data_IF_734307391841
#
_entry.id   IF_734307391841
#
_cell.length_a   1.000
_cell.length_b   1.000
_cell.length_c   1.000
_cell.angle_alpha   90.00
_cell.angle_beta   90.00
_cell.angle_gamma   90.00
#
_symmetry.space_group_name_H-M   'P 1'
#
loop_
_entity.id
_entity.type
_entity.pdbx_description
1 polymer ?
#
# COMPACT_ATOMS: atom_id res chain seq x y z
N UNK A 1 3.14 -3.65 -5.28
CA UNK A 1 2.86 -4.63 -4.48
C UNK A 1 4.43 -4.91 -3.57
N UNK A 2 4.01 -4.89 -2.49
CA UNK A 2 4.95 -5.49 -1.16
C UNK A 2 5.11 -6.29 -0.64
N UNK A 3 5.62 -7.76 -1.70
CA UNK A 3 6.06 -9.20 -1.15
C UNK A 3 6.68 -9.54 -0.35
N UNK A 4 6.29 -10.55 0.77
CA UNK A 4 7.20 -10.68 1.94
C UNK A 4 7.47 -12.03 1.16
N UNK A 5 8.63 -11.89 1.07
CA UNK A 5 9.35 -13.11 0.26
C UNK A 5 10.66 -12.97 0.70
N UNK A 6 11.15 -14.38 1.52
CA UNK A 6 12.74 -14.26 1.83
C UNK A 6 13.42 -14.80 1.30
N UNK A 7 12.77 -15.57 -0.58
CA UNK A 7 13.97 -15.61 -1.52
C UNK A 7 13.84 -14.55 -2.45
N UNK A 8 14.87 -13.61 -2.44
CA UNK A 8 15.02 -12.57 -2.98
C UNK A 8 14.86 -13.06 -4.79
N UNK A 9 13.94 -11.96 -5.18
CA UNK A 9 13.33 -12.57 -6.93
C UNK A 9 12.08 -13.57 -7.19
N UNK A 10 11.77 -14.26 -6.11
CA UNK A 10 10.76 -14.84 -6.63
C UNK A 10 9.21 -14.10 -6.47
N UNK A 11 9.02 -13.66 -7.22
CA UNK A 11 7.24 -12.49 -7.29
C UNK A 11 6.13 -13.60 -7.99
N UNK A 12 6.11 -15.12 -8.33
CA UNK A 12 5.23 -15.35 -9.22
C UNK A 12 4.48 -16.03 -7.71
N UNK A 13 4.93 -16.12 -6.50
CA UNK A 13 4.19 -16.38 -5.28
C UNK A 13 4.56 -16.13 -4.09
N UNK A 14 3.74 -16.37 -3.01
CA UNK A 14 3.67 -15.34 -2.19
C UNK A 14 2.13 -14.47 -1.82
N UNK A 15 2.17 -13.89 -0.67
CA UNK A 15 0.97 -13.11 -0.26
C UNK A 15 1.96 -11.80 -0.22
N UNK A 16 1.12 -10.42 -1.00
CA UNK A 16 0.89 -9.50 -0.96
C UNK A 16 0.87 -8.96 0.23
N UNK A 17 2.09 -8.18 1.13
CA UNK A 17 1.32 -7.63 2.19
C UNK A 17 1.54 -6.37 2.48
N UNK A 18 1.74 -5.75 1.19
CA UNK A 18 1.66 -4.33 1.34
C UNK A 18 0.50 -4.37 -0.65
N UNK A 19 -0.22 -3.36 -0.22
CA UNK A 19 -1.27 -3.12 -1.90
C UNK A 19 -1.52 -2.17 -1.82
N UNK A 20 -0.62 -0.98 -2.78
CA UNK A 20 -1.17 0.38 -2.98
C UNK A 20 -1.25 0.10 -4.68
N UNK A 21 -2.69 1.20 -4.48
CA UNK A 21 -2.60 2.21 -6.27
C UNK A 21 -2.39 3.14 -6.54
N UNK A 22 -1.60 3.44 -7.01
CA UNK A 22 -0.97 5.37 -7.24
C UNK A 22 -1.82 5.50 -8.47
N UNK A 23 -2.43 6.61 -8.59
CA UNK A 23 -2.97 7.67 -9.53
C UNK A 23 -2.48 8.62 -9.52
N UNK A 24 -2.02 9.03 -11.01
CA UNK A 24 -0.88 9.98 -11.37
C UNK A 24 -2.24 10.14 -12.43
N UNK A 25 -1.95 12.04 -12.38
CA UNK A 25 -2.62 13.00 -13.05
C UNK A 25 -1.62 13.77 -13.67
N UNK A 26 -1.80 12.95 -15.55
CA UNK A 26 -0.60 13.56 -16.02
C UNK A 26 -1.03 15.05 -16.76
N UNK A 27 -2.04 15.53 -16.49
CA UNK A 27 -2.25 17.06 -16.53
C UNK A 27 -1.71 18.29 -15.50
N UNK A 28 -2.61 17.61 -14.22
CA UNK A 28 -2.12 18.40 -12.96
C UNK A 28 -1.13 17.90 -11.93
N UNK A 29 0.50 16.83 -12.91
CA UNK A 29 1.39 15.85 -11.64
C UNK A 29 0.75 15.47 -10.69
N UNK A 30 -0.67 15.62 -10.13
CA UNK A 30 -0.74 15.09 -8.96
C UNK A 30 -0.98 13.66 -8.90
N UNK A 31 -0.62 13.32 -8.08
CA UNK A 31 -0.31 11.77 -7.39
C UNK A 31 -0.91 11.73 -5.99
N UNK A 32 -1.82 10.49 -6.07
CA UNK A 32 -2.90 10.05 -4.93
C UNK A 32 -2.27 8.58 -5.06
N UNK A 33 -2.21 8.25 -3.66
CA UNK A 33 -1.76 7.57 -2.90
C UNK A 33 -2.72 6.36 -2.05
N UNK A 34 -3.36 5.22 -2.45
CA UNK A 34 -4.48 4.56 -1.95
C UNK A 34 -3.62 3.21 -1.49
N UNK A 35 -3.65 2.91 0.12
CA UNK A 35 -3.86 1.30 0.40
C UNK A 35 -4.52 0.50 0.50
N UNK A 36 -4.55 -0.37 -0.13
CA UNK A 36 -5.80 -1.08 -0.10
C UNK A 36 -5.08 -2.08 1.37
N UNK A 37 -6.31 -2.39 2.01
CA UNK A 37 -5.98 -3.46 3.52
C UNK A 37 -5.51 -4.66 2.71
N UNK A 38 -4.98 -5.96 2.82
CA UNK A 38 -4.38 -6.82 2.50
C UNK A 38 -6.11 -7.55 2.91
N UNK A 39 -6.09 -7.85 3.92
CA UNK A 39 -7.18 -8.93 4.89
C UNK A 39 -8.58 -8.02 4.18
N UNK A 40 -9.04 -7.46 3.44
CA UNK A 40 -9.81 -7.04 2.63
C UNK A 40 -10.81 -8.01 2.12
N UNK A 41 -12.08 -8.38 2.68
CA UNK A 41 -12.79 -9.61 2.17
C UNK A 41 -13.60 -9.41 0.65
N UNK A 42 -12.66 -9.53 -0.45
CA UNK A 42 -13.15 -9.58 -1.30
C UNK A 42 -13.10 -10.68 -2.64
N UNK A 43 -13.46 -10.62 -3.82
CA UNK A 43 -13.49 -11.61 -4.84
C UNK A 43 -11.71 -11.49 -5.44
N UNK A 44 -11.82 -12.69 -5.27
CA UNK A 44 -9.80 -13.01 -5.37
C UNK A 44 -9.95 -13.85 -6.49
N UNK A 45 -10.29 -14.46 -7.28
CA UNK A 45 -10.35 -15.32 -8.61
C UNK A 45 -11.52 -14.78 -9.97
N UNK A 46 -11.60 -15.84 -10.65
CA UNK A 46 -12.21 -15.58 -11.83
C UNK A 46 -13.48 -16.31 -11.36
N UNK A 47 -13.53 -17.13 -10.25
CA UNK A 47 -14.69 -17.72 -9.68
C UNK A 47 -15.32 -16.60 -8.43
N UNK A 48 -15.12 -15.53 -8.40
CA UNK A 48 -15.42 -14.74 -7.29
C UNK A 48 -15.36 -15.31 -5.92
N UNK A 49 -14.24 -16.40 -6.16
CA UNK A 49 -13.86 -16.95 -4.29
C UNK A 49 -13.80 -15.36 -3.74
N UNK A 50 -14.54 -15.42 -2.36
CA UNK A 50 -14.47 -14.37 -1.32
C UNK A 50 -13.12 -14.94 -0.50
N UNK A 51 -12.46 -14.02 -0.55
CA UNK A 51 -11.20 -14.46 0.26
C UNK A 51 -10.56 -13.20 1.00
N UNK A 52 -9.40 -13.30 1.67
CA UNK A 52 -8.88 -12.20 1.93
C UNK A 52 -7.62 -11.68 0.68
N UNK A 53 -8.55 -9.93 0.19
CA UNK A 53 -7.45 -9.74 -1.01
C UNK A 53 -5.95 -10.50 -1.42
N UNK A 54 -4.79 -10.52 -0.42
CA UNK A 54 -3.51 -10.57 -0.45
C UNK A 54 -3.28 -11.98 -0.76
N UNK A 55 -4.47 -13.22 -0.92
CA UNK A 55 -4.48 -14.05 -1.76
C UNK A 55 -4.77 -14.14 -3.46
N UNK A 56 -4.87 -13.25 -3.65
CA UNK A 56 -5.36 -12.94 -5.06
C UNK A 56 -4.17 -12.79 -5.71
N UNK A 57 -2.54 -12.34 -5.16
CA UNK A 57 -1.38 -12.28 -6.09
C UNK A 57 -0.67 -13.54 -5.59
N UNK A 58 -1.52 -14.85 -4.08
CA UNK A 58 -0.10 -16.02 -4.60
C UNK A 58 -1.23 -17.24 -5.45
N UNK A 59 -2.10 -16.69 -5.81
CA UNK A 59 -3.39 -17.16 -6.70
C UNK A 59 -2.87 -17.06 -8.44
N UNK A 60 -2.66 -15.67 -8.48
CA UNK A 60 -2.32 -15.63 -10.03
C UNK A 60 -1.36 -14.46 -10.24
N UNK A 61 -0.36 -13.82 -9.42
CA UNK A 61 0.72 -13.33 -9.34
C UNK A 61 0.65 -11.73 -9.33
N UNK A 62 0.91 -11.12 -9.86
CA UNK A 62 0.64 -9.76 -10.02
C UNK A 62 -0.32 -9.61 -10.41
N UNK A 63 -0.82 -9.94 -11.93
CA UNK A 63 -1.56 -10.11 -13.19
C UNK A 63 -2.97 -10.57 -12.13
N UNK A 64 -2.64 -11.76 -11.60
CA UNK A 64 -4.38 -11.99 -10.89
C UNK A 64 -4.52 -11.07 -9.97
N UNK A 65 -3.44 -10.54 -9.33
CA UNK A 65 -3.69 -9.24 -7.85
C UNK A 65 -4.38 -7.76 -8.81
N UNK A 66 -3.66 -7.54 -9.52
CA UNK A 66 -4.32 -6.42 -10.48
C UNK A 66 -5.97 -6.91 -11.17
N UNK A 67 -6.23 -8.15 -11.55
CA UNK A 67 -7.42 -8.57 -12.15
C UNK A 67 -8.47 -8.39 -10.79
N UNK A 68 -7.90 -9.11 -9.56
CA UNK A 68 -8.83 -9.06 -8.82
C UNK A 68 -9.31 -7.08 -8.03
N UNK A 69 -8.15 -6.43 -8.23
CA UNK A 69 -8.37 -5.09 -7.55
C UNK A 69 -9.50 -4.56 -8.96
N UNK A 70 -9.18 -4.35 -10.19
CA UNK A 70 -9.98 -3.92 -11.24
C UNK A 70 -11.21 -4.16 -11.07
N UNK A 71 -11.64 -5.49 -10.96
CA UNK A 71 -13.07 -6.66 -10.68
C UNK A 71 -13.85 -5.77 -9.41
N UNK A 72 -12.94 -5.59 -8.10
CA UNK A 72 -13.79 -5.43 -6.84
C UNK A 72 -14.13 -3.78 -6.88
N UNK A 73 -13.03 -2.89 -7.27
CA UNK A 73 -13.23 -1.72 -7.51
C UNK A 73 -13.41 -0.99 -8.46
N UNK A 74 -13.82 -1.51 -9.35
CA UNK A 74 -14.56 -0.68 -10.79
C UNK A 74 -13.05 -0.14 -11.53
N UNK A 75 -11.93 -0.73 -11.43
CA UNK A 75 -10.85 0.67 -11.57
C UNK A 75 -10.33 -0.46 -13.56
N UNK A 76 -9.45 0.16 -14.20
CA UNK A 76 -8.81 0.08 -15.09
C UNK A 76 -7.21 -0.16 -15.04
N UNK A 77 -6.88 -0.65 -14.22
CA UNK A 77 -5.48 -0.56 -13.72
C UNK A 77 -4.60 -1.43 -14.67
N UNK A 78 -3.81 -1.11 -15.02
CA UNK A 78 -2.76 -1.93 -16.51
C UNK A 78 -1.51 -2.33 -16.21
N UNK A 79 -0.58 -1.64 -14.85
CA UNK A 79 0.67 -1.27 -14.77
C UNK A 79 0.68 -2.05 -13.29
N UNK A 80 1.70 -2.39 -13.04
CA UNK A 80 1.80 -2.88 -11.64
C UNK A 80 3.71 -2.90 -11.38
N UNK A 81 3.94 -2.74 -10.02
CA UNK A 81 5.20 -2.58 -9.70
C UNK A 81 5.69 -3.54 -8.66
N UNK A 82 5.90 -4.85 -7.98
CA UNK A 82 6.06 -5.75 -7.21
C UNK A 82 7.67 -5.95 -6.49
N UNK A 83 8.07 -5.53 -5.50
CA UNK A 83 9.17 -5.13 -4.83
C UNK A 83 8.90 -6.22 -3.56
N UNK A 84 10.39 -6.85 -2.92
CA UNK A 84 10.42 -7.67 -1.98
C UNK A 84 11.02 -6.34 -0.97
N UNK A 85 11.41 -7.27 0.22
CA UNK A 85 12.39 -6.50 1.24
C UNK A 85 13.44 -5.65 0.71
N UNK A 86 14.51 -6.85 0.31
CA UNK A 86 16.03 -5.84 -0.49
C UNK A 86 15.55 -5.40 -1.37
N UNK A 87 14.73 -4.93 -2.34
CA UNK A 87 14.17 -3.74 -3.33
C UNK A 87 14.01 -2.39 -2.58
N UNK A 88 13.38 -2.43 -1.47
CA UNK A 88 12.71 -1.35 -0.42
C UNK A 88 14.60 -1.27 0.06
N UNK A 89 15.18 -1.69 1.02
CA UNK A 89 16.38 -1.32 1.78
C UNK A 89 17.48 -0.71 1.04
N UNK A 90 17.09 -1.44 -0.62
CA UNK A 90 18.08 -1.12 -1.61
C UNK A 90 18.10 0.82 -2.31
N UNK A 91 16.64 0.91 -2.20
CA UNK A 91 16.15 2.03 -2.57
C UNK A 91 16.69 3.00 -1.49
N UNK A 92 16.51 3.08 -0.60
CA UNK A 92 16.16 3.91 0.96
C UNK A 92 18.08 4.01 0.95
N UNK A 93 18.43 2.88 1.01
CA UNK A 93 20.04 2.98 1.11
C UNK A 93 20.58 4.13 -0.52
N UNK A 94 20.50 3.76 -1.54
CA UNK A 94 20.87 4.46 -2.66
C UNK A 94 20.32 6.03 -2.67
N UNK A 95 19.42 5.55 -2.14
CA UNK A 95 19.02 7.71 -1.83
C UNK A 95 19.35 8.18 -0.54
N UNK A 96 20.66 7.00 -0.05
CA UNK A 96 21.55 7.92 1.49
C UNK A 96 20.57 7.75 2.51
N UNK A 97 19.63 7.17 2.59
CA UNK A 97 18.44 7.04 3.46
C UNK A 97 17.07 8.27 3.57
N UNK A 98 16.38 7.97 4.33
CA UNK A 98 15.26 8.78 4.64
C UNK A 98 15.00 9.19 5.86
N UNK A 99 14.33 10.27 6.16
CA UNK A 99 13.70 11.18 7.47
C UNK A 99 12.67 10.68 7.94
N UNK A 100 12.60 9.94 9.35
CA UNK A 100 11.22 9.64 9.60
C UNK A 100 11.28 10.06 11.64
N UNK A 101 10.34 10.41 11.16
CA UNK A 101 9.65 10.79 13.19
C UNK A 101 9.07 9.65 14.30
N UNK A 102 10.51 9.03 14.38
CA UNK A 102 9.86 7.77 15.45
C UNK A 102 8.96 8.21 16.72
N UNK A 103 8.31 7.39 16.91
CA UNK A 103 7.57 7.51 18.33
C UNK A 103 8.58 6.92 19.11
N UNK A 104 8.50 7.07 20.65
CA UNK A 104 9.13 5.90 21.85
C UNK A 104 8.83 4.95 21.33
N UNK A 105 7.35 4.28 21.01
CA UNK A 105 7.05 2.70 20.78
C UNK A 105 7.48 2.16 19.76
N UNK A 106 7.88 2.46 18.68
CA UNK A 106 8.05 2.43 17.35
C UNK A 106 9.93 2.28 17.36
N UNK A 107 10.48 2.94 18.30
CA UNK A 107 11.70 3.17 18.50
C UNK A 107 12.02 1.40 19.55
N UNK A 108 11.50 1.21 20.09
CA UNK A 108 11.43 0.08 21.02
C UNK A 108 11.13 -1.16 20.91
N UNK A 109 10.35 -1.16 18.99
CA UNK A 109 9.64 -2.51 18.36
C UNK A 109 10.41 -2.08 17.71
N UNK A 110 10.96 -1.48 16.67
CA UNK A 110 12.19 -1.48 15.49
C UNK A 110 12.88 -2.83 15.89
N UNK A 111 13.62 -2.42 17.08
CA UNK A 111 15.04 -3.66 17.13
C UNK A 111 14.40 -4.89 17.02
N UNK A 112 13.88 -5.40 17.64
CA UNK A 112 12.74 -6.87 17.25
C UNK A 112 13.16 -6.86 15.78
N UNK A 113 12.61 -6.24 14.83
CA UNK A 113 12.07 -6.39 13.09
C UNK A 113 13.87 -6.42 12.98
N UNK A 114 14.73 -5.85 13.43
CA UNK A 114 16.05 -5.30 12.77
C UNK A 114 16.98 -6.47 13.61
N UNK A 115 16.59 -6.81 14.43
CA UNK A 115 17.54 -8.37 14.61
C UNK A 115 16.86 -10.03 14.05
N UNK A 116 15.31 -9.88 13.72
CA UNK A 116 14.91 -10.71 12.85
C UNK A 116 15.92 -10.93 11.27
N UNK A 117 15.74 -9.31 10.97
CA UNK A 117 16.41 -9.29 9.65
C UNK A 117 17.80 -9.48 9.46
N UNK A 118 18.27 -9.49 10.58
CA UNK A 118 19.78 -10.09 10.61
C UNK A 118 20.50 -11.13 10.65
N UNK A 119 19.00 -11.99 11.40
CA UNK A 119 19.31 -12.73 11.25
C UNK A 119 18.75 -13.72 10.07
N UNK A 120 17.86 -13.19 9.44
CA UNK A 120 16.89 -14.26 8.05
C UNK A 120 18.23 -13.51 7.03
N UNK A 121 18.77 -12.42 6.66
CA UNK A 121 19.02 -11.95 5.78
C UNK A 121 20.53 -11.30 5.28
N UNK A 122 20.98 -12.16 6.96
CA UNK A 122 22.75 -11.88 6.98
C UNK A 122 22.99 -10.65 7.19
N UNK A 123 22.28 -10.00 7.38
CA UNK A 123 22.70 -8.52 7.75
C UNK A 123 23.29 -7.92 9.09
N UNK A 124 23.84 -6.55 9.21
CA UNK A 124 24.10 -6.29 10.11
C UNK A 124 23.69 -4.74 10.75
N UNK A 125 22.44 -4.26 10.64
CA UNK A 125 21.73 -3.58 10.96
C UNK A 125 21.43 -3.47 12.60
N UNK A 126 21.91 -1.81 12.68
CA UNK A 126 21.68 -1.56 13.89
C UNK A 126 20.53 -0.41 14.48
N UNK A 127 19.96 -0.80 15.26
CA UNK A 127 19.15 0.08 16.08
C UNK A 127 18.91 1.24 15.84
N UNK A 128 17.60 1.90 15.78
CA UNK A 128 17.81 3.98 15.63
C UNK A 128 18.23 4.06 17.13
N UNK A 129 18.50 5.69 17.25
CA UNK A 129 19.27 6.29 17.94
C UNK A 129 18.19 6.45 19.11
N UNK A 130 16.61 6.29 19.05
CA UNK A 130 15.42 6.51 20.08
C UNK A 130 14.30 6.97 19.46
N UNK A 131 13.26 7.63 20.11
CA UNK A 131 12.33 8.42 19.56
C UNK A 131 13.04 10.19 18.99
N UNK A 132 11.88 10.53 17.89
CA UNK A 132 12.26 11.64 17.57
C UNK A 132 12.51 11.83 15.80
N UNK A 133 12.92 12.92 15.18
CA UNK A 133 12.90 13.00 14.00
C UNK A 133 14.55 12.45 13.83
N UNK A 134 14.57 11.65 13.19
CA UNK A 134 16.02 11.05 12.46
C UNK A 134 16.38 10.22 11.36
N UNK A 135 17.47 10.40 10.25
CA UNK A 135 17.68 9.84 9.38
C UNK A 135 18.04 8.07 9.59
N UNK A 136 17.37 7.60 8.81
CA UNK A 136 17.23 6.12 9.11
C UNK A 136 17.27 5.41 7.62
N UNK A 137 18.29 3.97 7.53
CA UNK A 137 18.88 3.55 6.69
C UNK A 137 17.90 2.31 5.86
N UNK A 138 17.94 1.86 4.52
CA UNK A 138 17.20 0.68 4.47
C UNK A 138 16.59 -0.41 5.44
N UNK A 139 17.37 -1.20 6.17
CA UNK A 139 16.77 -1.85 7.36
C UNK A 139 15.87 -1.15 8.22
N UNK A 140 16.55 0.08 8.83
CA UNK A 140 15.41 0.64 10.05
C UNK A 140 14.63 1.30 9.43
N UNK A 141 14.03 1.63 7.95
CA UNK A 141 12.60 1.95 6.76
C UNK A 141 12.05 0.76 6.88
N UNK A 142 12.91 -0.68 7.29
CA UNK A 142 12.36 -1.73 6.81
C UNK A 142 11.81 -2.68 7.32
N UNK A 143 12.05 -2.38 9.23
CA UNK A 143 11.76 -2.06 10.48
C UNK A 143 10.77 -1.92 10.51
N UNK A 144 10.67 -0.15 10.02
CA UNK A 144 9.25 0.50 10.51
C UNK A 144 7.93 0.26 9.97
N UNK A 145 8.35 -0.22 8.59
CA UNK A 145 6.89 -0.65 7.68
C UNK A 145 6.54 -2.19 8.32
N UNK A 146 7.31 -3.12 9.05
CA UNK A 146 7.17 -3.91 9.50
C UNK A 146 6.34 -4.25 11.07
N UNK A 147 6.23 -2.91 11.41
CA UNK A 147 6.16 -3.06 12.83
C UNK A 147 4.45 -2.70 13.02
N UNK A 148 4.31 -4.10 13.87
CA UNK A 148 2.93 -4.14 14.24
C UNK A 148 2.37 -4.31 15.74
N UNK A 149 3.29 -3.87 16.10
CA UNK A 149 3.55 -3.85 17.55
C UNK A 149 3.28 -2.48 18.30
N UNK A 150 3.52 -1.50 17.69
CA UNK A 150 3.18 0.18 18.09
C UNK A 150 1.66 0.38 18.20
N UNK A 151 0.77 0.07 18.88
CA UNK A 151 -0.87 0.18 18.46
C UNK A 151 -1.48 -0.24 17.18
N UNK A 152 -2.76 0.15 17.35
CA UNK A 152 -3.59 -0.03 15.73
C UNK A 152 -3.29 -0.95 14.89
N UNK A 153 -2.88 -2.14 15.33
CA UNK A 153 -2.97 -3.11 14.17
C UNK A 153 -2.53 -3.28 12.55
N UNK A 154 -3.03 -3.76 11.76
CA UNK A 154 -2.52 -3.77 10.75
C UNK A 154 -2.98 -2.24 9.54
N UNK A 155 -3.74 -1.79 10.37
CA UNK A 155 -3.84 -0.35 9.79
C UNK A 155 -3.12 0.78 9.75
N UNK A 156 -2.19 0.86 10.99
CA UNK A 156 -0.84 1.52 11.77
C UNK A 156 0.17 1.02 10.57
N UNK A 157 0.14 -0.38 10.37
CA UNK A 157 1.51 -0.69 9.29
C UNK A 157 1.08 -0.08 8.09
N UNK A 158 0.12 -0.48 7.50
CA UNK A 158 -0.52 0.05 6.29
C UNK A 158 -0.21 1.69 6.00
N UNK A 159 0.16 2.32 7.03
CA UNK A 159 -0.18 3.69 7.27
C UNK A 159 1.70 4.26 7.20
N UNK A 160 2.51 3.22 7.94
CA UNK A 160 3.78 3.56 8.15
C UNK A 160 4.44 3.24 6.93
N UNK A 161 3.77 2.19 6.23
CA UNK A 161 4.22 1.67 4.57
C UNK A 161 4.19 2.95 3.71
N UNK A 162 2.91 4.00 3.64
CA UNK A 162 2.76 4.68 3.03
C UNK A 162 3.84 5.78 3.31
N UNK A 163 4.23 6.02 4.27
CA UNK A 163 5.14 6.83 4.92
C UNK A 163 6.26 7.15 4.54
N UNK A 164 6.36 5.96 4.60
CA UNK A 164 7.76 5.19 3.48
C UNK A 164 8.31 5.62 2.67
N UNK A 165 7.00 5.06 1.51
CA UNK A 165 6.76 5.77 0.44
C UNK A 165 7.10 7.04 0.11
N UNK A 166 6.06 7.94 0.45
CA UNK A 166 5.96 9.67 0.50
C UNK A 166 7.56 9.93 0.41
N UNK A 167 8.49 9.50 1.90
CA UNK A 167 9.72 9.72 1.72
C UNK A 167 11.04 9.41 0.88
N UNK A 168 10.56 8.14 0.75
CA UNK A 168 11.40 7.50 -0.47
C UNK A 168 10.87 9.02 -2.26
N UNK A 169 9.72 9.25 -2.56
CA UNK A 169 9.23 9.81 -3.22
C UNK A 169 9.75 11.33 -2.97
N UNK A 170 9.90 11.79 -2.00
CA UNK A 170 10.48 12.99 -1.72
C UNK A 170 12.10 13.13 -1.93
N UNK A 171 12.66 12.33 -1.54
CA UNK A 171 13.80 12.20 -1.56
C UNK A 171 14.43 11.84 -3.02
N UNK A 172 13.53 10.73 -3.85
CA UNK A 172 14.20 10.92 -5.09
C UNK A 172 13.80 12.08 -5.65
N UNK A 173 13.06 13.45 -5.43
CA UNK A 173 12.84 14.67 -5.87
C UNK A 173 13.72 15.35 -5.68
N UNK A 174 14.54 15.11 -4.81
CA UNK A 174 16.12 15.95 -4.97
C UNK A 174 16.98 15.75 -5.15
N UNK A 175 17.72 14.08 -5.61
CA UNK A 175 18.61 13.19 -6.28
C UNK A 175 18.23 13.97 -7.81
N UNK A 176 19.90 13.62 -8.33
CA UNK A 176 20.17 14.30 -9.38
C UNK A 176 19.54 13.20 -10.11
N UNK A 177 19.87 13.40 -11.27
CA UNK A 177 19.24 12.11 -12.91
C UNK A 177 20.03 11.21 -13.04
N UNK A 178 21.57 11.46 -12.63
CA UNK A 178 22.48 10.09 -12.64
C UNK A 178 21.87 9.31 -12.03
N UNK A 179 21.75 9.54 -10.20
CA UNK A 179 22.00 9.00 -8.73
C UNK A 179 20.45 8.26 -9.28
N UNK A 180 19.30 8.50 -10.08
CA UNK A 180 18.24 7.65 -10.56
C UNK A 180 17.95 7.04 -11.57
N UNK A 181 19.10 7.21 -12.67
CA UNK A 181 19.21 6.21 -13.30
C UNK A 181 19.63 5.21 -13.30
N UNK A 182 21.57 5.50 -12.39
CA UNK A 182 21.78 4.12 -11.62
C UNK A 182 21.32 3.35 -10.47
N UNK A 183 19.85 3.90 -9.79
CA UNK A 183 19.14 3.47 -9.28
C UNK A 183 17.92 2.65 -10.00
N UNK A 184 17.40 3.18 -11.47
CA UNK A 184 16.64 2.25 -11.74
C UNK A 184 17.28 0.85 -12.45
N UNK A 185 18.79 1.30 -12.78
CA UNK A 185 19.72 0.32 -13.46
C UNK A 185 19.67 -0.81 -12.42
N UNK A 186 20.18 -0.71 -11.38
CA UNK A 186 20.11 -1.39 -10.45
C UNK A 186 19.01 -2.69 -9.57
N UNK A 187 17.93 -1.70 -9.62
CA UNK A 187 16.73 -1.99 -8.82
C UNK A 187 16.35 -2.80 -9.88
N UNK A 188 15.51 -2.46 -11.69
CA UNK A 188 15.46 -3.66 -12.13
C UNK A 188 15.32 -4.91 -12.24
N UNK A 189 16.40 -5.38 -12.24
CA UNK A 189 16.54 -6.65 -12.25
C UNK A 189 15.73 -6.99 -11.19
N UNK A 190 15.74 -6.34 -9.67
CA UNK A 190 15.18 -6.96 -8.72
C UNK A 190 13.82 -6.91 -7.94
N UNK A 191 13.19 -6.51 -9.37
CA UNK A 191 11.69 -6.06 -9.41
C UNK A 191 10.91 -6.15 -10.51
N UNK A 192 9.80 -7.26 -9.79
CA UNK A 192 8.76 -7.41 -10.81
C UNK A 192 7.89 -6.66 -11.27
N UNK A 193 7.61 -6.14 -12.56
CA UNK A 193 6.92 -5.20 -13.17
C UNK A 193 6.27 -5.19 -14.93
N UNK A 194 5.32 -4.71 -14.76
CA UNK A 194 4.94 -4.52 -16.32
C UNK A 194 5.52 -3.63 -17.25
N UNK A 195 6.19 -2.35 -16.15
CA UNK A 195 6.70 -1.31 -17.13
C UNK A 195 7.73 -1.51 -17.41
N UNK A 196 8.21 -0.84 -18.77
CA UNK A 196 9.48 -1.90 -19.80
C UNK A 196 10.90 -0.12 -18.65
N UNK A 197 11.64 -0.42 -18.89
CA UNK A 197 13.06 -0.02 -18.36
C UNK A 197 12.40 1.89 -18.92
N UNK A 198 12.30 1.87 -20.19
CA UNK A 198 11.96 3.29 -20.86
C UNK A 198 11.11 4.01 -19.97
N UNK A 199 10.02 3.23 -19.22
CA UNK A 199 8.79 4.17 -18.88
C UNK A 199 9.21 4.35 -17.96
N UNK A 200 9.74 3.24 -16.89
CA UNK A 200 10.55 3.71 -15.40
C UNK A 200 11.26 5.06 -15.35
N UNK A 201 12.49 5.49 -16.25
CA UNK A 201 13.14 6.06 -16.69
C UNK A 201 12.37 7.61 -17.03
N UNK A 202 11.65 7.22 -17.31
CA UNK A 202 10.62 8.39 -18.11
C UNK A 202 9.83 9.27 -16.57
N UNK A 203 9.19 8.09 -16.07
CA UNK A 203 8.65 8.51 -14.91
C UNK A 203 10.23 9.02 -13.68
N UNK A 204 11.29 8.71 -13.53
CA UNK A 204 12.34 9.25 -12.53
C UNK A 204 12.64 10.45 -13.51
N UNK A 205 12.72 10.59 -14.55
CA UNK A 205 13.09 12.27 -15.13
C UNK A 205 12.32 13.42 -14.54
N UNK A 206 11.39 12.76 -14.69
CA UNK A 206 10.01 13.52 -14.53
C UNK A 206 9.27 13.60 -13.00
N UNK A 207 10.40 13.47 -12.24
CA UNK A 207 9.70 12.83 -11.00
C UNK A 207 9.62 14.03 -9.64
N UNK A 208 10.32 15.31 -10.09
CA UNK A 208 10.18 16.26 -9.33
C UNK A 208 8.78 16.91 -9.80
N UNK A 209 8.26 17.45 -10.87
CA UNK A 209 7.14 17.56 -11.74
C UNK A 209 6.17 17.08 -10.70
N UNK A 210 6.04 15.84 -10.28
CA UNK A 210 4.61 15.09 -9.46
C UNK A 210 4.58 15.52 -8.11
N UNK A 211 3.32 15.82 -7.74
CA UNK A 211 3.30 16.23 -6.39
C UNK A 211 2.22 15.23 -5.33
N UNK A 212 2.77 14.57 -4.63
CA UNK A 212 1.80 13.79 -3.60
C UNK A 212 1.01 14.05 -2.90
N UNK A 213 -0.28 14.39 -3.27
CA UNK A 213 -1.24 15.35 -2.75
C UNK A 213 -1.61 14.58 -1.34
N UNK A 214 -2.00 13.29 -1.43
CA UNK A 214 -2.58 12.97 -0.43
C UNK A 214 -2.38 11.32 -0.18
N UNK A 215 -2.42 10.83 0.71
CA UNK A 215 -2.26 8.86 0.65
C UNK A 215 -3.18 8.19 1.76
N UNK A 216 -4.22 7.57 1.44
CA UNK A 216 -5.60 6.98 2.28
C UNK A 216 -5.65 5.43 2.50
N UNK A 217 -5.99 5.27 3.40
CA UNK A 217 -6.36 3.25 3.60
C UNK A 217 -7.64 3.13 3.02
N UNK A 218 -8.01 2.00 2.03
CA UNK A 218 -9.18 1.71 1.79
C UNK A 218 -9.10 0.12 2.39
N UNK A 219 -10.37 0.09 2.87
CA UNK A 219 -11.91 0.38 2.95
C UNK A 219 -12.13 2.05 3.36
N UNK A 220 -12.54 2.32 3.27
CA UNK A 220 -13.25 4.10 3.82
C UNK A 220 -14.10 3.97 4.83
N UNK A 221 -15.16 3.05 4.94
CA UNK A 221 -15.84 2.76 5.24
C UNK A 221 -16.00 1.02 5.93
N UNK A 222 -15.30 0.37 6.74
CA UNK A 222 -15.32 -0.74 7.40
C UNK A 222 -15.50 -1.31 8.26
N UNK A 223 -15.92 -2.72 9.03
CA UNK A 223 -15.69 -3.31 9.97
C UNK A 223 -14.58 -4.48 9.85
N UNK A 224 -14.20 -5.18 11.07
CA UNK A 224 -13.33 -6.81 11.08
C UNK A 224 -14.94 -7.44 11.56
N UNK A 225 -14.51 -9.06 11.07
CA UNK A 225 -15.04 -9.87 11.48
C UNK A 225 -13.73 -11.29 11.89
N UNK A 226 -13.73 -11.81 12.52
CA UNK A 226 -13.40 -13.09 12.20
C UNK A 226 -14.05 -14.10 11.65
N UNK A 227 -13.78 -14.61 10.94
CA UNK A 227 -14.80 -15.53 10.35
C UNK A 227 -13.99 -17.13 10.38
N UNK A 228 -14.31 -18.03 9.52
CA UNK A 228 -13.68 -19.56 9.83
C UNK A 228 -12.43 -19.59 10.13
N UNK A 229 -11.61 -20.65 10.82
CA UNK A 229 -10.05 -20.98 10.82
C UNK A 229 -9.47 -20.28 9.77
N UNK A 230 -9.75 -21.23 8.68
CA UNK A 230 -9.11 -21.33 6.94
C UNK A 230 -9.32 -20.04 6.60
N UNK A 231 -9.64 -18.65 7.48
CA UNK A 231 -10.05 -17.23 6.78
C UNK A 231 -9.35 -16.46 7.66
N UNK A 232 -9.78 -16.77 9.06
CA UNK A 232 -9.38 -15.99 10.16
C UNK A 232 -9.85 -14.64 9.99
N UNK A 233 -9.39 -13.69 10.39
CA UNK A 233 -9.77 -12.45 10.44
C UNK A 233 -9.62 -11.63 8.87
N UNK A 234 -10.82 -10.55 9.16
CA UNK A 234 -11.09 -10.08 7.79
C UNK A 234 -11.43 -8.49 8.21
N UNK A 235 -10.82 -7.93 7.19
CA UNK A 235 -11.63 -6.87 7.06
C UNK A 235 -12.85 -6.30 5.85
N UNK A 236 -14.14 -6.01 6.13
CA UNK A 236 -15.46 -5.86 5.75
C UNK A 236 -15.40 -4.54 5.03
N UNK A 237 -15.34 -4.53 3.71
CA UNK A 237 -15.95 -2.62 3.40
C UNK A 237 -17.84 -3.23 3.82
N UNK A 238 -18.13 -2.33 4.96
CA UNK A 238 -19.71 -2.07 5.07
C UNK A 238 -20.26 -2.62 4.32
N UNK A 239 -20.29 -1.44 2.96
CA UNK A 239 -21.13 -1.49 1.84
C UNK A 239 -19.71 -1.12 0.72
N UNK A 240 -19.74 -2.10 0.16
CA UNK A 240 -19.07 -2.16 -1.44
C UNK A 240 -19.14 -0.95 -2.30
N UNK A 241 -20.29 -0.83 -2.46
CA UNK A 241 -20.88 -0.15 -3.84
C UNK A 241 -20.13 1.55 -3.32
N UNK A 242 -20.48 1.95 -1.75
CA UNK A 242 -20.37 3.00 -1.41
C UNK A 242 -18.58 2.89 -1.31
N UNK A 243 -18.25 2.31 -0.87
CA UNK A 243 -16.63 2.56 -0.65
C UNK A 243 -15.98 2.65 -2.25
N UNK A 244 -16.16 2.11 -3.65
CA UNK A 244 -16.23 2.08 -4.76
C UNK A 244 -16.60 3.32 -5.02
N UNK A 245 -17.69 3.75 -4.66
CA UNK A 245 -18.18 5.41 -5.46
C UNK A 245 -17.14 6.47 -4.76
N UNK A 246 -17.00 6.58 -3.41
CA UNK A 246 -15.79 7.20 -2.77
C UNK A 246 -14.67 6.98 -3.11
N UNK A 247 -13.93 5.82 -3.66
CA UNK A 247 -13.20 5.57 -4.16
C UNK A 247 -12.36 6.36 -5.37
N UNK A 248 -13.53 6.20 -6.06
CA UNK A 248 -13.57 6.96 -7.49
C UNK A 248 -13.58 8.53 -7.35
N UNK A 249 -14.21 9.03 -6.59
CA UNK A 249 -14.49 10.46 -6.36
C UNK A 249 -12.59 11.01 -5.37
N UNK A 250 -12.54 10.47 -4.60
CA UNK A 250 -10.92 10.50 -3.91
C UNK A 250 -9.78 10.40 -5.32
N UNK A 251 -9.55 9.31 -6.18
CA UNK A 251 -8.99 8.94 -7.20
C UNK A 251 -8.93 9.98 -8.34
N UNK A 252 -10.18 10.23 -8.32
CA UNK A 252 -10.52 10.69 -9.65
C UNK A 252 -11.53 12.02 -10.11
N UNK A 253 -12.11 12.61 -8.48
CA UNK A 253 -12.63 13.58 -8.68
C UNK A 253 -14.36 13.44 -9.06
N UNK A 254 -14.36 12.58 -9.48
CA UNK A 254 -15.27 11.97 -9.67
C UNK A 254 -16.64 11.79 -8.85
N UNK A 255 -17.80 12.64 -8.83
CA UNK A 255 -19.01 12.89 -7.73
C UNK A 255 -20.10 11.54 -8.72
N UNK A 256 -20.37 11.17 -7.42
CA UNK A 256 -21.98 9.93 -7.54
C UNK A 256 -21.23 9.03 -8.70
N UNK A 257 -20.58 8.37 -8.41
CA UNK A 257 -19.92 7.07 -9.68
C UNK A 257 -20.97 6.16 -8.96
N UNK A 258 -21.84 5.77 -10.35
CA UNK A 258 -22.20 4.49 -10.75
C UNK A 258 -21.60 3.17 -10.73
N UNK A 259 -22.02 2.40 -9.86
CA UNK A 259 -20.71 1.07 -9.64
C UNK A 259 -21.34 -0.12 -10.80
N UNK A 260 -20.85 -0.82 -11.27
CA UNK A 260 -20.96 -2.02 -12.41
C UNK A 260 -22.01 -2.95 -11.33
N UNK A 261 -22.56 -3.77 -12.58
CA UNK A 261 -23.31 -4.76 -11.86
C UNK A 261 -22.37 -5.63 -11.14
N UNK A 262 -21.26 -6.15 -11.47
CA UNK A 262 -20.27 -6.78 -10.90
C UNK A 262 -19.59 -6.20 -9.72
N UNK A 263 -19.82 -5.17 -9.30
CA UNK A 263 -19.23 -4.38 -7.69
C UNK A 263 -20.72 -4.88 -6.90
N UNK A 264 -21.85 -4.58 -7.94
CA UNK A 264 -22.93 -4.78 -6.61
C UNK A 264 -23.46 -6.18 -6.74
N UNK A 265 -22.74 -7.39 -7.48
CA UNK A 265 -22.91 -8.61 -6.80
C UNK A 265 -21.88 -9.36 -5.60
N UNK A 266 -20.70 -8.49 -6.19
CA UNK A 266 -19.38 -8.90 -5.14
C UNK A 266 -20.34 -8.48 -3.65
N UNK A 267 -20.66 -6.66 -3.29
CA UNK A 267 -21.30 -6.01 -2.43
C UNK A 267 -22.00 -6.91 -1.38
N UNK A 268 -23.28 -7.41 -2.55
CA UNK A 268 -24.04 -8.63 -1.97
C UNK A 268 -23.31 -9.64 -1.56
N UNK A 269 -22.65 -10.55 -2.40
CA UNK A 269 -21.68 -11.82 -1.39
C UNK A 269 -21.32 -11.64 -0.10
N UNK A 270 -20.41 -10.29 -0.32
CA UNK A 270 -19.47 -9.85 1.08
C UNK A 270 -20.92 -9.65 2.13
N UNK A 271 -21.76 -9.46 1.91
CA UNK A 271 -22.60 -9.05 2.85
C UNK A 271 -23.35 -10.01 3.42
N UNK A 272 -23.93 -10.88 1.97
CA UNK A 272 -24.62 -11.93 2.77
C UNK A 272 -23.15 -12.92 3.30
N UNK A 273 -22.27 -13.42 3.48
CA UNK A 273 -21.14 -13.62 3.32
C UNK A 273 -20.87 -13.48 4.92
N UNK A 274 -20.73 -11.84 5.56
CA UNK A 274 -20.18 -11.64 6.46
C UNK A 274 -21.24 -11.73 7.58
N UNK A 275 -22.70 -10.66 6.84
CA UNK A 275 -23.63 -10.27 7.74
C UNK A 275 -23.52 -9.25 8.14
N UNK A 276 -22.68 -8.06 7.11
CA UNK A 276 -21.93 -6.90 7.90
C UNK A 276 -22.92 -5.91 6.37
N UNK A 277 -23.36 -4.96 6.68
CA UNK A 277 -23.88 -4.08 6.01
C UNK A 277 -23.34 -2.27 6.58
N UNK A 278 -23.57 -1.44 5.63
CA UNK A 278 -23.31 -0.20 5.93
C UNK A 278 -23.23 0.46 7.64
N UNK A 279 -24.96 0.21 8.42
CA UNK A 279 -24.91 0.17 9.64
C UNK A 279 -23.89 -0.56 10.48
N UNK A 280 -23.36 -1.46 10.23
CA UNK A 280 -22.09 -2.00 11.31
C UNK A 280 -20.99 -1.28 10.93
N UNK A 281 -21.05 -0.41 10.43
CA UNK A 281 -19.42 0.63 10.01
C UNK A 281 -18.88 1.18 11.76
N UNK A 282 -17.89 0.33 12.05
CA UNK A 282 -16.92 0.43 13.16
C UNK A 282 -15.69 1.63 12.96
N UNK A 283 -15.23 1.89 11.44
CA UNK A 283 -14.07 3.04 11.31
C UNK A 283 -14.74 3.38 10.20
N UNK A 284 -14.65 4.67 10.09
CA UNK A 284 -15.23 5.33 8.87
C UNK A 284 -13.85 6.40 8.75
N UNK A 285 -13.22 6.32 7.65
CA UNK A 285 -11.68 7.36 7.29
C UNK A 285 -12.27 8.09 5.96
N UNK A 286 -13.35 8.16 5.60
CA UNK A 286 -14.37 8.76 4.43
C UNK A 286 -13.34 10.56 4.33
N UNK A 287 -12.20 10.41 3.13
CA UNK A 287 -11.70 11.38 3.09
C UNK A 287 -12.31 12.67 3.02
N UNK A 288 -13.80 12.70 2.31
CA UNK A 288 -14.37 13.73 2.23
C UNK A 288 -14.99 14.70 3.48
N UNK A 289 -15.02 13.79 4.52
CA UNK A 289 -15.76 14.36 5.86
C UNK A 289 -14.37 15.15 6.58
N UNK A 290 -13.28 14.36 6.55
CA UNK A 290 -12.02 15.22 6.60
C UNK A 290 -11.80 16.02 6.45
N UNK A 291 -11.73 16.60 4.55
CA UNK A 291 -11.37 17.73 4.48
C UNK A 291 -12.34 18.60 4.53
N UNK A 292 -14.16 18.75 5.00
CA UNK A 292 -14.92 19.50 5.05
C UNK A 292 -14.63 19.91 6.98
N UNK A 293 -14.17 19.16 7.62
CA UNK A 293 -13.10 19.47 8.93
C UNK A 293 -12.07 20.11 9.12
N UNK A 294 -11.32 20.16 8.12
CA UNK A 294 -10.08 20.90 8.34
C UNK A 294 -10.35 22.02 7.59
N UNK A 295 -11.41 22.41 6.79
CA UNK A 295 -11.69 23.47 6.27
C UNK A 295 -12.36 24.31 7.41
N UNK A 296 -13.37 24.04 8.43
CA UNK A 296 -13.97 24.18 9.25
C UNK A 296 -12.78 25.25 10.58
N UNK A 297 -11.49 24.35 10.49
CA UNK A 297 -11.00 24.95 11.60
C UNK A 297 -9.88 25.86 11.06
N UNK A 298 -9.98 26.67 9.66
CA UNK A 298 -9.19 27.99 9.37
C UNK A 298 -10.24 28.62 8.86
N UNK A 299 -11.18 29.22 9.53
CA UNK A 299 -11.79 30.19 9.22
C UNK A 299 -11.73 30.78 11.00
#
# INVERSE_FOLDING_TARGET
FGIDNRSSGNYESGNSDCIMIASINDDTKEVKLVSVYRDSFLAVDDKDSLRKLNAAYAKGGPTGAVAALNKNLDLNITEYVSVDFNAVMEVVDALGGIELDITREEASNMHIWIDEMNEVMGTHGKPVSGPGVQQVNGIQALAYCRDRMSGGDDFRRTERQRIVVGKIVEKAKQADILTLNDLVDKLFPDISTSLSTTEILGLAAHVKEYELADTQGWPFQLDTKMMEKSIGAVVVPTDLETNVDLLHRYLFDVEDYETTDKVKEISKAVSNRTGKAAADTTRDTNPLVQDAAAAETTE
#
